data_IF_248616908685
#
_entry.id   IF_248616908685
#
_cell.length_a   1.000
_cell.length_b   1.000
_cell.length_c   1.000
_cell.angle_alpha   90.00
_cell.angle_beta   90.00
_cell.angle_gamma   90.00
#
_symmetry.space_group_name_H-M   'P 1'
#
loop_
_entity.id
_entity.type
_entity.pdbx_description
1 polymer ?
#
# COMPACT_ATOMS: atom_id res chain seq x y z
N UNK A 1 39.80 -11.94 18.19
CA UNK A 1 40.11 -12.15 16.65
C UNK A 1 38.40 -11.30 15.84
N UNK A 2 38.35 -10.18 16.07
CA UNK A 2 37.58 -9.53 15.22
C UNK A 2 37.64 -9.66 13.58
N UNK A 3 37.36 -10.83 13.00
CA UNK A 3 37.70 -10.40 11.16
C UNK A 3 36.98 -9.60 10.74
N UNK A 4 37.68 -8.17 10.29
CA UNK A 4 37.34 -7.40 9.77
C UNK A 4 37.41 -7.99 8.23
N UNK A 5 36.24 -8.63 7.70
CA UNK A 5 36.72 -8.61 5.78
C UNK A 5 35.80 -7.62 5.27
N UNK A 6 36.51 -6.20 5.05
CA UNK A 6 36.09 -4.99 4.66
C UNK A 6 36.17 -5.18 3.05
N UNK A 7 35.74 -6.10 2.50
CA UNK A 7 35.83 -6.03 0.76
C UNK A 7 34.71 -5.67 0.46
N UNK A 8 34.83 -4.39 -0.10
CA UNK A 8 33.97 -3.67 -0.65
C UNK A 8 33.23 -4.28 -2.29
N UNK A 9 33.82 -5.03 -2.61
CA UNK A 9 33.33 -6.00 -3.90
C UNK A 9 32.31 -6.76 -3.63
N UNK A 10 32.37 -7.79 -2.39
CA UNK A 10 32.06 -9.06 -1.89
C UNK A 10 30.68 -7.78 -1.71
N UNK A 11 30.04 -7.19 -0.75
CA UNK A 11 29.24 -6.42 0.09
C UNK A 11 28.26 -5.57 -1.48
N UNK A 12 29.14 -5.19 -2.21
CA UNK A 12 28.26 -4.81 -3.42
C UNK A 12 27.57 -6.11 -4.66
N UNK A 13 27.97 -7.40 -4.06
CA UNK A 13 27.47 -8.30 -4.94
C UNK A 13 26.42 -8.90 -3.97
N UNK A 14 26.65 -8.84 -2.74
CA UNK A 14 25.19 -9.48 -1.59
C UNK A 14 24.10 -8.95 -2.42
N UNK A 15 23.15 -9.16 -2.23
CA UNK A 15 21.64 -8.88 -2.72
C UNK A 15 21.44 -8.03 -1.13
N UNK A 16 19.88 -7.45 -1.56
CA UNK A 16 20.25 -5.88 -0.59
C UNK A 16 19.72 -6.25 0.59
N UNK A 17 19.32 -7.39 1.15
CA UNK A 17 18.78 -8.43 2.00
C UNK A 17 20.14 -8.25 2.81
N UNK A 18 21.57 -8.65 2.43
CA UNK A 18 22.64 -9.15 2.67
C UNK A 18 23.02 -8.17 3.28
N UNK A 19 23.24 -7.20 2.14
CA UNK A 19 23.86 -5.94 2.23
C UNK A 19 23.70 -4.49 3.83
N UNK A 20 22.23 -5.01 3.72
CA UNK A 20 21.98 -4.12 4.68
C UNK A 20 22.27 -4.88 6.28
N UNK A 21 22.49 -6.37 6.17
CA UNK A 21 22.59 -6.67 7.63
C UNK A 21 24.15 -6.83 7.74
N UNK A 22 25.12 -6.55 7.00
CA UNK A 22 26.03 -6.39 6.34
C UNK A 22 26.90 -5.26 7.31
N UNK A 23 25.86 -4.12 7.06
CA UNK A 23 25.77 -2.80 7.17
C UNK A 23 25.40 -2.56 8.91
N UNK A 24 24.53 -2.84 9.24
CA UNK A 24 23.72 -2.88 10.58
C UNK A 24 25.07 -3.42 11.73
N UNK A 25 25.18 -4.60 11.32
CA UNK A 25 26.31 -5.21 11.93
C UNK A 25 27.86 -4.82 12.21
N UNK A 26 28.14 -3.82 11.10
CA UNK A 26 29.50 -3.28 11.03
C UNK A 26 29.47 -1.49 11.89
N UNK A 27 28.44 -1.22 11.90
CA UNK A 27 28.01 -0.11 12.23
C UNK A 27 28.16 0.54 13.84
N UNK A 28 28.76 1.21 13.93
CA UNK A 28 29.32 1.49 15.65
C UNK A 28 28.42 2.42 16.20
N UNK A 29 27.29 1.04 16.80
CA UNK A 29 25.92 1.81 17.30
C UNK A 29 24.80 0.41 17.83
N UNK A 30 23.79 0.25 18.98
CA UNK A 30 23.04 -0.80 19.24
C UNK A 30 22.33 -0.84 17.89
N UNK A 31 22.58 -2.29 18.03
CA UNK A 31 21.15 -3.33 17.08
C UNK A 31 20.14 -2.71 17.48
N UNK A 32 19.41 -2.61 16.63
CA UNK A 32 17.78 -2.42 16.56
C UNK A 32 17.61 -3.36 16.01
N UNK A 33 17.40 -4.90 16.76
CA UNK A 33 16.47 -6.20 16.31
C UNK A 33 15.20 -5.85 15.83
N UNK A 34 14.13 -5.11 16.46
CA UNK A 34 12.93 -5.24 15.99
C UNK A 34 12.81 -4.66 14.30
N UNK A 35 13.57 -3.92 14.31
CA UNK A 35 13.77 -2.90 12.76
C UNK A 35 14.30 -4.23 11.63
N UNK A 36 16.27 -4.72 12.29
CA UNK A 36 16.16 -6.00 11.66
C UNK A 36 15.22 -7.19 11.42
N UNK A 37 14.15 -7.40 12.74
CA UNK A 37 13.49 -8.69 12.43
C UNK A 37 12.28 -8.35 10.84
N UNK A 38 11.43 -6.95 11.49
CA UNK A 38 10.86 -6.54 10.12
C UNK A 38 10.85 -6.36 9.08
N UNK A 39 12.57 -6.44 8.98
CA UNK A 39 12.86 -6.41 7.43
C UNK A 39 13.42 -7.34 6.91
N UNK A 40 13.59 -8.49 7.13
CA UNK A 40 13.48 -9.56 7.37
C UNK A 40 12.33 -10.08 6.69
N UNK A 41 11.35 -10.20 7.76
CA UNK A 41 9.81 -10.35 7.31
C UNK A 41 9.62 -9.99 6.18
N UNK A 42 9.80 -8.58 6.09
CA UNK A 42 9.54 -7.97 4.56
C UNK A 42 10.01 -8.34 3.32
N UNK A 43 11.18 -9.27 3.36
CA UNK A 43 11.89 -9.84 2.11
C UNK A 43 11.60 -11.16 1.92
N UNK A 44 10.90 -11.91 3.03
CA UNK A 44 10.38 -13.24 2.63
C UNK A 44 9.18 -13.04 2.46
N UNK A 45 8.33 -12.09 2.70
CA UNK A 45 6.67 -11.88 2.24
C UNK A 45 7.01 -11.16 0.46
N UNK A 46 8.23 -10.25 0.50
CA UNK A 46 8.20 -10.40 -1.08
C UNK A 46 8.77 -11.55 -2.05
N UNK A 47 9.71 -11.92 -1.46
CA UNK A 47 10.09 -13.26 -2.40
C UNK A 47 9.13 -14.12 -2.57
N UNK A 48 8.17 -14.30 -1.43
CA UNK A 48 6.77 -15.19 -1.85
C UNK A 48 5.83 -14.43 -3.01
N UNK A 49 5.41 -13.06 -2.69
CA UNK A 49 4.97 -12.45 -3.92
C UNK A 49 5.77 -12.55 -5.39
N UNK A 50 7.15 -12.53 -5.26
CA UNK A 50 7.88 -12.54 -6.47
C UNK A 50 7.59 -14.17 -7.13
N UNK A 51 7.17 -15.20 -6.25
CA UNK A 51 7.61 -16.45 -6.54
C UNK A 51 6.27 -16.58 -7.39
N UNK A 52 4.82 -15.94 -6.83
CA UNK A 52 3.78 -16.09 -7.61
C UNK A 52 3.33 -15.09 -8.45
N UNK A 53 4.07 -14.50 -9.22
CA UNK A 53 4.28 -14.25 -10.59
C UNK A 53 4.05 -15.17 -11.88
N UNK A 54 2.99 -14.85 -12.60
CA UNK A 54 2.87 -15.88 -13.93
C UNK A 54 3.60 -15.07 -14.97
N UNK A 55 4.55 -14.89 -15.27
CA UNK A 55 4.98 -13.71 -16.02
C UNK A 55 4.57 -14.24 -17.65
N UNK A 56 4.38 -15.55 -17.98
CA UNK A 56 3.85 -16.00 -19.22
C UNK A 56 2.28 -15.38 -19.50
N UNK A 57 1.70 -14.94 -18.46
CA UNK A 57 0.01 -14.41 -18.11
C UNK A 57 0.14 -12.68 -18.36
N UNK A 58 1.58 -12.06 -18.46
CA UNK A 58 1.56 -10.47 -18.41
C UNK A 58 2.15 -10.01 -19.60
N UNK A 59 1.08 -8.81 -19.76
CA UNK A 59 1.58 -8.40 -21.43
C UNK A 59 2.64 -7.53 -20.85
N UNK A 60 3.78 -6.95 -21.79
CA UNK A 60 4.69 -6.69 -21.92
C UNK A 60 5.18 -5.01 -21.03
N UNK A 61 3.76 -4.55 -21.47
CA UNK A 61 3.40 -3.21 -20.12
C UNK A 61 3.45 -3.77 -18.61
N UNK A 62 2.71 -4.91 -18.58
CA UNK A 62 2.58 -5.00 -17.21
C UNK A 62 3.62 -5.87 -16.57
N UNK A 63 4.79 -6.38 -17.57
CA UNK A 63 6.23 -6.76 -17.40
C UNK A 63 6.76 -5.50 -16.64
N UNK A 64 7.10 -3.90 -17.38
CA UNK A 64 7.59 -3.24 -17.11
C UNK A 64 7.12 -2.59 -16.43
N UNK A 65 5.78 -2.27 -15.60
CA UNK A 65 5.09 -1.98 -14.55
C UNK A 65 6.25 -2.89 -12.94
N UNK A 66 5.83 -4.20 -13.26
CA UNK A 66 6.30 -5.34 -12.45
C UNK A 66 8.28 -4.89 -12.26
N UNK A 67 8.69 -4.57 -12.95
CA UNK A 67 9.85 -4.33 -12.90
C UNK A 67 10.64 -3.36 -12.31
N UNK A 68 9.78 -2.42 -12.77
CA UNK A 68 9.72 -0.63 -12.17
C UNK A 68 9.28 -0.79 -10.69
N UNK A 69 8.63 -1.64 -10.19
CA UNK A 69 8.18 -1.94 -9.01
C UNK A 69 9.33 -2.30 -8.15
N UNK A 70 9.31 -3.82 -8.75
CA UNK A 70 10.98 -4.37 -8.43
C UNK A 70 12.13 -3.45 -8.09
N UNK A 71 12.62 -2.64 -9.14
CA UNK A 71 13.82 -1.84 -8.96
C UNK A 71 13.67 -1.04 -7.71
N UNK A 72 12.31 -0.28 -7.43
CA UNK A 72 11.85 0.34 -6.50
C UNK A 72 12.09 -0.18 -5.11
N UNK A 73 11.83 -1.16 -4.50
CA UNK A 73 11.72 -2.19 -3.85
C UNK A 73 13.25 -2.35 -3.85
N UNK A 74 14.09 -2.70 -4.29
CA UNK A 74 15.41 -3.07 -4.33
C UNK A 74 16.03 -1.82 -3.76
N UNK A 75 15.98 -0.55 -4.16
CA UNK A 75 16.54 0.63 -3.77
C UNK A 75 15.93 1.31 -2.42
N UNK A 76 15.07 0.59 -2.10
CA UNK A 76 14.35 0.59 -0.64
C UNK A 76 13.48 2.25 -0.88
N UNK A 77 12.94 2.24 -2.07
CA UNK A 77 12.15 3.13 -2.09
C UNK A 77 10.54 2.84 -2.09
N UNK A 78 9.98 3.76 -1.75
CA UNK A 78 8.30 3.92 -0.68
C UNK A 78 7.47 3.71 -2.28
N UNK A 79 7.86 4.31 -3.44
CA UNK A 79 7.19 5.30 -4.79
C UNK A 79 8.22 5.00 -5.81
N UNK A 80 7.52 4.43 -6.87
CA UNK A 80 7.38 4.54 -7.93
C UNK A 80 6.42 5.43 -9.03
N UNK A 81 6.97 5.96 -10.42
CA UNK A 81 6.22 6.48 -11.12
C UNK A 81 6.00 5.19 -12.18
N UNK A 82 4.92 4.87 -12.13
CA UNK A 82 4.39 4.29 -13.55
C UNK A 82 4.70 4.63 -14.96
N UNK A 83 5.23 3.46 -15.47
CA UNK A 83 5.54 3.66 -16.86
C UNK A 83 4.08 3.69 -17.35
N UNK A 84 3.17 3.89 -17.74
CA UNK A 84 2.15 3.54 -18.17
C UNK A 84 1.08 4.79 -18.36
N UNK A 85 1.31 4.88 -16.77
CA UNK A 85 0.20 6.02 -16.52
C UNK A 85 1.14 7.35 -16.28
N UNK A 86 2.49 7.01 -16.03
CA UNK A 86 3.23 8.44 -15.27
C UNK A 86 2.63 9.10 -13.69
N UNK A 87 1.96 7.75 -12.97
CA UNK A 87 1.96 8.23 -11.80
C UNK A 87 2.13 7.68 -10.50
N UNK A 88 2.24 8.59 -9.60
CA UNK A 88 2.94 8.05 -8.37
C UNK A 88 2.40 7.27 -7.83
N UNK A 89 3.00 5.70 -7.93
CA UNK A 89 2.57 4.36 -7.29
C UNK A 89 3.15 4.03 -6.30
N UNK A 90 2.58 3.85 -5.26
CA UNK A 90 3.26 3.24 -3.45
C UNK A 90 3.88 1.37 -3.89
N UNK A 91 4.34 1.19 -3.15
CA UNK A 91 5.96 -0.05 -3.30
C UNK A 91 4.98 -0.64 -2.02
N UNK A 92 5.24 -2.20 -2.11
CA UNK A 92 4.77 -2.99 -1.49
C UNK A 92 5.22 -3.04 -0.25
N UNK A 93 6.87 -2.27 -0.30
CA UNK A 93 7.24 -1.85 0.94
C UNK A 93 6.44 -0.48 2.01
N UNK A 94 6.12 0.40 1.20
CA UNK A 94 5.04 1.38 2.05
C UNK A 94 4.29 0.37 2.75
N UNK A 95 2.89 0.15 2.27
CA UNK A 95 2.14 -0.79 2.52
C UNK A 95 2.80 -1.86 3.64
N UNK A 96 3.75 -2.49 3.70
CA UNK A 96 4.30 -3.28 5.33
C UNK A 96 4.80 -2.38 6.26
N UNK A 97 5.66 -1.47 5.45
CA UNK A 97 5.77 -0.48 7.06
C UNK A 97 4.49 -0.02 7.60
N UNK A 98 3.33 0.51 6.93
CA UNK A 98 2.22 0.88 7.63
C UNK A 98 1.29 -0.06 8.45
N UNK A 99 1.72 -1.09 7.82
CA UNK A 99 1.08 -2.44 8.61
C UNK A 99 -0.54 -2.74 8.08
N UNK A 100 -1.25 -1.75 7.49
CA UNK A 100 -2.87 -1.74 6.86
C UNK A 100 -3.29 -1.33 5.60
N UNK A 101 -4.54 -1.43 5.03
CA UNK A 101 -4.56 -1.11 4.20
C UNK A 101 -5.25 0.58 4.10
N UNK A 102 -4.82 1.13 2.61
CA UNK A 102 -5.31 2.58 2.92
C UNK A 102 -6.66 2.85 2.69
N UNK A 103 -7.46 2.57 1.90
CA UNK A 103 -9.09 2.35 1.59
C UNK A 103 -8.97 2.81 0.10
N UNK A 104 -7.63 3.19 -0.62
CA UNK A 104 -7.16 3.89 -2.17
C UNK A 104 -6.73 3.02 -3.20
N UNK A 105 -7.39 1.54 -3.10
CA UNK A 105 -7.37 -0.03 -4.32
C UNK A 105 -6.09 0.75 -4.81
N UNK A 106 -4.94 0.88 -3.80
CA UNK A 106 -3.64 0.77 -5.12
C UNK A 106 -2.87 -0.42 -5.87
N UNK A 107 -2.53 -0.21 -6.86
CA UNK A 107 -1.97 -1.03 -7.73
C UNK A 107 -1.24 -2.51 -6.43
N UNK A 108 -0.37 -2.20 -5.56
CA UNK A 108 0.28 -2.78 -5.06
C UNK A 108 0.10 -3.08 -3.82
N UNK A 109 -1.18 -3.47 -3.17
CA UNK A 109 -1.86 -3.54 -2.39
C UNK A 109 -1.28 -4.95 -1.49
N UNK A 110 -0.61 -5.27 -0.61
CA UNK A 110 -0.68 -6.37 0.36
C UNK A 110 -2.23 -6.86 1.20
N UNK A 111 -2.78 -6.23 0.93
CA UNK A 111 -3.91 -6.55 2.04
C UNK A 111 -5.15 -6.93 1.11
N UNK A 112 -5.38 -7.20 0.57
CA UNK A 112 -6.61 -7.81 -0.98
C UNK A 112 -7.67 -5.97 -0.74
N UNK A 113 -6.77 -5.32 -0.69
CA UNK A 113 -8.05 -3.86 -0.56
C UNK A 113 -9.15 -4.11 0.41
N UNK A 114 -8.83 -4.86 1.69
CA UNK A 114 -9.27 -4.42 2.77
C UNK A 114 -10.12 -3.41 3.24
N UNK A 115 -9.80 -2.38 3.48
CA UNK A 115 -9.90 -1.11 3.54
C UNK A 115 -10.72 -0.47 2.80
N UNK A 116 -10.93 -0.81 1.53
CA UNK A 116 -11.45 0.00 0.42
C UNK A 116 -13.07 -0.24 0.68
N UNK A 117 -13.84 1.23 0.65
CA UNK A 117 -15.11 1.12 1.53
C UNK A 117 -16.10 1.09 0.00
N UNK A 118 -15.52 1.67 -0.93
CA UNK A 118 -16.11 1.53 -2.01
C UNK A 118 -16.23 0.25 -3.00
N UNK A 119 -16.88 -0.55 -3.33
CA UNK A 119 -17.08 -1.94 -3.70
C UNK A 119 -17.16 -1.72 -5.35
N UNK A 120 -17.65 -0.56 -6.07
CA UNK A 120 -17.69 -0.36 -7.13
C UNK A 120 -16.02 0.05 -7.67
N UNK A 121 -15.14 0.53 -6.94
CA UNK A 121 -13.79 0.62 -6.88
C UNK A 121 -13.14 -1.11 -6.86
N UNK A 122 -13.31 -1.81 -5.45
CA UNK A 122 -13.03 -2.56 -5.50
C UNK A 122 -13.34 -4.03 -6.84
N UNK A 123 -14.41 -3.69 -7.16
CA UNK A 123 -14.66 -4.45 -8.39
C UNK A 123 -13.92 -4.16 -9.80
N UNK A 124 -13.90 -2.87 -9.63
CA UNK A 124 -12.91 -2.17 -10.87
C UNK A 124 -11.15 -2.80 -11.28
N UNK A 125 -10.56 -3.24 -10.20
CA UNK A 125 -9.47 -4.00 -10.12
C UNK A 125 -9.64 -4.93 -10.38
N UNK A 126 -8.83 -5.59 -10.82
CA UNK A 126 -8.63 -7.37 -11.28
C UNK A 126 -6.83 -7.25 -10.45
N UNK A 127 -6.89 -8.67 -10.19
CA UNK A 127 -5.11 -9.33 -9.67
C UNK A 127 -4.83 -10.02 -10.99
N UNK A 128 -3.65 -9.60 -11.40
CA UNK A 128 -3.10 -10.24 -12.87
C UNK A 128 -1.82 -11.16 -12.87
N UNK A 129 -2.16 -11.19 -10.93
CA UNK A 129 -0.38 -12.27 -10.38
C UNK A 129 0.18 -11.54 -9.81
N UNK A 130 0.25 -10.28 -10.41
CA UNK A 130 1.49 -9.40 -9.88
C UNK A 130 1.23 -8.57 -9.15
N UNK A 131 -0.23 -8.00 -9.62
CA UNK A 131 -0.03 -6.37 -9.14
C UNK A 131 -1.61 -6.44 -9.67
N UNK A 132 -3.02 -5.17 -8.91
CA UNK A 132 -4.05 -5.31 -9.26
C UNK A 132 -4.31 -3.63 -10.38
N UNK A 133 -4.59 -4.45 -11.48
CA UNK A 133 -4.90 -3.46 -12.88
C UNK A 133 -6.16 -3.45 -13.04
N UNK A 134 -6.41 -2.26 -13.11
CA UNK A 134 -8.15 -1.80 -13.78
C UNK A 134 -8.41 -2.69 -14.71
N UNK A 135 -9.76 -3.16 -14.66
CA UNK A 135 -10.28 -3.91 -15.85
C UNK A 135 -10.42 -2.43 -16.78
N UNK A 136 -10.26 -2.87 -18.36
CA UNK A 136 -10.22 -2.01 -19.53
C UNK A 136 -11.80 -1.99 -19.88
N UNK A 137 -13.12 -2.76 -19.72
CA UNK A 137 -14.16 -2.94 -19.97
C UNK A 137 -14.87 -2.49 -18.59
N UNK A 138 -15.41 -1.40 -18.12
CA UNK A 138 -16.39 -0.75 -17.86
C UNK A 138 -16.15 -0.02 -18.85
N UNK A 139 -17.27 0.62 -19.85
CA UNK A 139 -17.58 1.90 -20.84
C UNK A 139 -17.18 3.07 -20.08
N UNK A 140 -16.72 4.24 -20.82
CA UNK A 140 -16.64 5.08 -20.39
C UNK A 140 -17.18 5.88 -19.96
N UNK A 141 -17.65 5.88 -18.14
CA UNK A 141 -18.64 5.93 -17.31
C UNK A 141 -18.39 7.91 -17.42
N UNK A 142 -19.29 7.98 -17.86
CA UNK A 142 -19.33 10.09 -17.59
C UNK A 142 -19.34 9.97 -16.35
N UNK A 143 -18.40 11.28 -15.95
CA UNK A 143 -17.82 11.60 -14.33
C UNK A 143 -18.56 12.21 -13.72
N UNK A 144 -19.59 12.02 -14.68
CA UNK A 144 -21.14 13.37 -13.83
C UNK A 144 -21.57 13.27 -12.54
N UNK A 145 -21.14 11.74 -11.98
CA UNK A 145 -21.69 11.46 -10.45
C UNK A 145 -20.47 11.70 -9.21
N UNK A 146 -19.67 12.44 -9.52
CA UNK A 146 -18.97 12.57 -8.44
C UNK A 146 -19.32 14.47 -7.52
N UNK A 147 -20.08 13.58 -6.66
CA UNK A 147 -20.45 14.77 -5.66
C UNK A 147 -19.35 15.53 -4.73
N UNK A 148 -18.55 16.41 -5.56
CA UNK A 148 -17.95 17.27 -4.86
C UNK A 148 -18.61 18.10 -3.92
N UNK A 149 -19.86 18.16 -3.12
CA UNK A 149 -20.08 18.72 -2.56
C UNK A 149 -20.53 20.47 -2.67
N UNK A 150 -20.27 20.35 -4.21
CA UNK A 150 -21.12 21.97 -4.27
C UNK A 150 -22.48 22.27 -4.30
N UNK A 151 -23.14 21.02 -4.55
CA UNK A 151 -25.02 21.31 -4.53
C UNK A 151 -25.30 20.73 -3.15
N UNK A 152 -24.78 21.12 -1.66
CA UNK A 152 -24.95 22.00 -0.31
C UNK A 152 -25.37 23.04 -0.68
N UNK A 153 -27.05 23.52 -0.84
CA UNK A 153 -27.40 24.58 -1.11
C UNK A 153 -27.25 24.59 0.68
N UNK A 154 -26.42 25.44 1.62
CA UNK A 154 -26.25 26.10 2.65
C UNK A 154 -27.14 26.73 2.58
N UNK A 155 -28.65 26.66 3.34
CA UNK A 155 -29.59 27.10 3.55
C UNK A 155 -29.00 28.09 4.78
N UNK A 156 -28.92 29.47 4.37
CA UNK A 156 -28.68 30.33 5.52
C UNK A 156 -30.27 30.54 5.92
N UNK A 157 -30.76 29.71 6.51
CA UNK A 157 -31.88 29.70 7.28
C UNK A 157 -31.32 30.31 8.61
N UNK A 158 -31.34 31.64 9.62
CA UNK A 158 -31.04 31.98 10.56
C UNK A 158 -31.79 30.69 11.62
N UNK A 159 -30.36 30.11 12.71
CA UNK A 159 -30.93 29.40 13.25
C UNK A 159 -32.11 30.37 14.43
N UNK A 160 -33.20 30.43 14.15
CA UNK A 160 -33.91 30.86 15.34
C UNK A 160 -34.08 30.29 16.61
N UNK A 161 -33.65 31.13 17.33
CA UNK A 161 -33.40 31.02 19.15
C UNK A 161 -34.52 30.19 19.77
N UNK A 162 -34.19 29.29 20.27
CA UNK A 162 -35.39 28.34 21.12
C UNK A 162 -35.91 27.46 20.42
N UNK A 163 -35.47 25.97 21.28
CA UNK A 163 -36.74 25.24 21.49
C UNK A 163 -35.60 24.29 21.99
N UNK A 164 -35.67 24.00 23.37
CA UNK A 164 -35.40 22.98 24.77
C UNK A 164 -35.76 21.61 23.97
N UNK A 165 -34.93 20.84 24.13
CA UNK A 165 -35.57 19.52 23.58
C UNK A 165 -34.52 18.71 24.64
N UNK A 166 -35.41 18.05 25.89
CA UNK A 166 -34.88 17.28 26.63
C UNK A 166 -34.69 15.83 26.51
N UNK A 167 -33.72 15.34 26.42
CA UNK A 167 -33.26 13.70 26.00
C UNK A 167 -34.10 12.53 27.12
N UNK A 168 -35.17 12.34 26.36
CA UNK A 168 -35.92 10.67 27.69
C UNK A 168 -34.92 9.59 27.41
N UNK A 169 -34.07 9.27 28.29
CA UNK A 169 -33.28 7.75 28.18
C UNK A 169 -34.39 7.04 28.91
N UNK A 170 -34.92 6.07 27.36
CA UNK A 170 -35.48 4.52 27.85
C UNK A 170 -34.70 3.56 27.94
N UNK A 171 -34.29 3.37 29.40
CA UNK A 171 -33.68 2.43 29.79
C UNK A 171 -34.77 0.95 30.45
N UNK A 172 -34.87 0.22 29.10
CA UNK A 172 -35.68 -1.06 29.13
C UNK A 172 -34.98 -2.04 30.53
N UNK A 173 -34.75 -2.19 31.54
CA UNK A 173 -35.23 -2.86 32.30
C UNK A 173 -36.72 -3.96 32.44
N UNK A 174 -36.34 -5.28 31.62
CA UNK A 174 -37.08 -6.32 32.18
C UNK A 174 -36.15 -7.06 33.31
N UNK A 175 -36.90 -7.23 34.71
CA UNK A 175 -36.53 -8.18 35.65
C UNK A 175 -37.87 -8.51 35.39
N UNK A 176 -37.78 -9.95 35.27
CA UNK A 176 -39.04 -11.04 36.24
C UNK A 176 -38.42 -10.91 37.64
#
# INVERSE_FOLDING_TARGET
>A
MGLRVSNKSFIKSLPVYYKSLYFSVNEKGPINFDYLYKRQLFWEQENIFQSKVKWDLLSDEDKEIHLKHKEAIDNGHFSYNDPISNEKMLTRLRHFLRGTCCGKACRHCIYDHSNVTDDRRKEQYKFNSAFWKQRSNLEEYDDDHYFDGSNIKISNKPLSSSTHFSIKLNIENKIN
#
